data_IF_827847291178
#
_entry.id   IF_827847291178
#
_cell.length_a   1.000
_cell.length_b   1.000
_cell.length_c   1.000
_cell.angle_alpha   90.00
_cell.angle_beta   90.00
_cell.angle_gamma   90.00
#
_symmetry.space_group_name_H-M   'P 1'
#
loop_
_entity.id
_entity.type
_entity.pdbx_description
1 polymer ?
#
# COMPACT_ATOMS: atom_id res chain seq x y z
N UNK A 1 -44.19 -41.14 2.29
CA UNK A 1 -42.77 -40.85 2.94
C UNK A 1 -42.35 -40.04 1.76
N UNK A 2 -42.46 -38.65 2.11
CA UNK A 2 -41.62 -37.54 1.12
C UNK A 2 -40.27 -37.01 1.56
N UNK A 3 -39.37 -37.36 0.82
CA UNK A 3 -37.88 -37.13 0.58
C UNK A 3 -37.53 -35.58 0.50
N UNK A 4 -37.74 -34.67 1.54
CA UNK A 4 -37.66 -33.27 1.35
C UNK A 4 -36.12 -33.19 0.83
N UNK A 5 -35.23 -33.18 -0.28
CA UNK A 5 -33.81 -32.59 -0.43
C UNK A 5 -33.69 -31.10 -0.55
N UNK A 6 -32.82 -31.13 0.87
CA UNK A 6 -32.41 -29.46 1.11
C UNK A 6 -31.06 -29.44 0.27
N UNK A 7 -30.85 -28.37 -0.46
CA UNK A 7 -29.52 -28.10 -1.41
C UNK A 7 -29.86 -27.23 -0.54
N UNK A 8 -28.12 -26.92 -0.04
CA UNK A 8 -27.11 -26.28 0.14
C UNK A 8 -26.68 -25.12 -0.64
N UNK A 9 -27.17 -24.02 -0.92
CA UNK A 9 -26.25 -23.05 -1.80
C UNK A 9 -25.02 -23.15 -0.59
N UNK A 10 -24.20 -22.86 -1.00
CA UNK A 10 -23.06 -22.33 -0.56
C UNK A 10 -22.39 -20.81 -1.34
N UNK A 11 -23.26 -19.64 -0.75
CA UNK A 11 -22.64 -18.51 -1.21
C UNK A 11 -21.62 -17.98 -0.84
N UNK A 12 -20.58 -18.37 -2.00
CA UNK A 12 -18.88 -17.43 -2.12
C UNK A 12 -18.88 -16.27 -1.72
N UNK A 13 -19.11 -15.39 -0.88
CA UNK A 13 -18.61 -14.33 -0.54
C UNK A 13 -17.40 -13.99 -1.28
N UNK A 14 -17.35 -13.23 -2.35
CA UNK A 14 -16.07 -12.23 -2.79
C UNK A 14 -16.09 -11.62 -1.86
N UNK A 15 -14.52 -11.87 -0.87
CA UNK A 15 -14.04 -10.92 -0.57
C UNK A 15 -13.41 -9.82 -0.63
N UNK A 16 -13.75 -8.85 -1.20
CA UNK A 16 -13.31 -7.69 -1.73
C UNK A 16 -12.53 -7.05 -0.67
N UNK A 17 -11.37 -6.62 -1.33
CA UNK A 17 -10.08 -5.58 -0.54
C UNK A 17 -10.53 -5.02 0.52
N UNK A 18 -11.29 -5.34 1.82
CA UNK A 18 -11.47 -4.09 2.50
C UNK A 18 -10.40 -2.91 2.20
N UNK A 19 -10.88 -1.99 2.51
CA UNK A 19 -9.79 -0.46 2.23
C UNK A 19 -10.16 -0.34 4.03
N UNK A 20 -8.91 -0.49 4.64
CA UNK A 20 -8.91 -0.06 6.14
C UNK A 20 -9.22 1.08 6.43
N UNK A 21 -9.97 1.85 7.12
CA UNK A 21 -10.00 2.80 7.72
C UNK A 21 -8.25 3.16 8.67
N UNK A 22 -7.63 4.39 7.84
CA UNK A 22 -5.89 4.22 8.59
C UNK A 22 -5.11 3.99 8.32
N UNK A 23 -4.13 4.71 8.06
CA UNK A 23 -2.58 4.54 7.71
C UNK A 23 -2.00 3.48 8.20
N UNK A 24 -1.17 2.26 6.93
CA UNK A 24 -1.07 1.05 8.11
C UNK A 24 -0.13 0.42 7.37
N UNK A 25 1.02 -0.23 7.69
CA UNK A 25 2.17 -0.96 7.20
C UNK A 25 0.74 -1.92 6.16
N UNK A 26 1.07 -2.33 4.95
CA UNK A 26 0.63 -3.09 3.99
C UNK A 26 1.57 -3.72 3.27
N UNK A 27 1.77 -5.50 3.39
CA UNK A 27 2.18 -6.09 2.21
C UNK A 27 2.03 -5.99 1.00
N UNK A 28 2.85 -5.97 0.26
CA UNK A 28 2.64 -5.66 -0.93
C UNK A 28 4.25 -6.91 -1.88
N UNK A 29 3.53 -7.00 -3.65
CA UNK A 29 4.42 -7.74 -4.39
C UNK A 29 5.16 -6.50 -5.12
N UNK A 30 6.47 -6.11 -5.09
CA UNK A 30 7.00 -5.48 -6.10
C UNK A 30 8.69 -6.52 -6.85
N UNK A 31 8.50 -5.40 -8.29
CA UNK A 31 9.36 -6.33 -9.25
C UNK A 31 10.55 -5.53 -9.10
N UNK A 32 11.72 -6.57 -9.10
CA UNK A 32 13.27 -5.80 -8.72
C UNK A 32 13.87 -6.34 -9.63
N UNK A 33 14.78 -5.31 -10.42
CA UNK A 33 15.52 -5.89 -11.54
C UNK A 33 17.00 -5.64 -11.42
N UNK A 34 17.75 -6.66 -11.39
CA UNK A 34 19.49 -6.86 -11.66
C UNK A 34 19.94 -7.59 -12.39
N UNK A 35 20.98 -7.24 -13.38
CA UNK A 35 21.37 -8.27 -15.09
C UNK A 35 21.10 -8.55 -15.73
N UNK A 36 19.56 -7.44 -15.85
CA UNK A 36 18.59 -7.75 -16.86
C UNK A 36 17.77 -8.55 -16.40
N UNK A 37 17.77 -9.57 -14.99
CA UNK A 37 16.74 -10.56 -14.57
C UNK A 37 15.51 -9.76 -13.63
N UNK A 38 14.57 -10.47 -13.81
CA UNK A 38 13.34 -9.56 -13.28
C UNK A 38 12.89 -10.26 -12.21
N UNK A 39 12.84 -10.08 -11.04
CA UNK A 39 11.84 -11.29 -9.97
C UNK A 39 10.98 -10.03 -8.66
N UNK A 40 10.04 -11.03 -8.39
CA UNK A 40 9.34 -10.40 -7.26
C UNK A 40 9.65 -10.80 -5.90
N UNK A 41 9.54 -9.30 -5.25
CA UNK A 41 9.71 -9.24 -4.06
C UNK A 41 8.86 -9.27 -3.01
N UNK A 42 8.39 -9.58 -1.72
CA UNK A 42 7.50 -9.25 -0.52
C UNK A 42 8.05 -8.73 0.07
N UNK A 43 7.63 -6.88 0.32
CA UNK A 43 8.08 -6.14 0.98
C UNK A 43 6.29 -5.47 1.62
N UNK A 44 6.45 -4.58 2.19
CA UNK A 44 5.38 -3.84 2.86
C UNK A 44 6.27 -2.50 2.83
N UNK A 45 4.60 -1.70 2.31
CA UNK A 45 4.28 -0.36 2.10
C UNK A 45 3.08 0.31 2.60
N UNK A 46 3.24 1.52 3.55
CA UNK A 46 2.55 2.60 3.78
C UNK A 46 1.19 2.42 2.92
N UNK A 47 -0.02 2.39 3.79
CA UNK A 47 -1.45 2.18 3.15
C UNK A 47 -2.21 2.37 3.54
N UNK A 48 -3.19 3.41 2.93
CA UNK A 48 -4.25 3.56 4.36
C UNK A 48 -5.15 5.40 4.04
N UNK A 49 -5.59 5.53 4.16
CA UNK A 49 -6.44 6.58 4.33
C UNK A 49 -6.30 7.77 5.58
N UNK A 50 -5.62 9.00 5.42
CA UNK A 50 -5.52 9.88 6.41
C UNK A 50 -6.50 11.21 6.34
N UNK A 51 -6.82 11.89 6.87
CA UNK A 51 -7.53 12.70 7.44
C UNK A 51 -7.11 14.06 6.66
N UNK A 52 -8.04 14.23 5.98
CA UNK A 52 -8.05 15.65 5.45
C UNK A 52 -9.24 16.72 5.38
N UNK A 53 -8.98 18.11 5.73
CA UNK A 53 -9.76 18.80 5.35
C UNK A 53 -9.43 20.63 4.63
N UNK A 54 -10.54 21.02 3.83
CA UNK A 54 -10.18 21.63 3.23
C UNK A 54 -10.84 22.85 4.10
N UNK A 55 -10.17 24.13 4.66
CA UNK A 55 -10.29 25.21 5.39
C UNK A 55 -11.30 26.22 4.91
N UNK A 56 -12.15 26.44 5.46
CA UNK A 56 -13.24 27.37 5.19
C UNK A 56 -12.25 28.95 5.08
N UNK A 57 -11.74 29.17 5.94
CA UNK A 57 -10.69 30.66 5.77
C UNK A 57 -9.51 30.36 5.79
N UNK A 58 -9.03 31.21 4.69
CA UNK A 58 -7.10 31.01 4.17
C UNK A 58 -6.36 31.59 5.02
N UNK A 59 -5.76 31.38 6.19
CA UNK A 59 -4.71 32.29 7.06
C UNK A 59 -4.09 31.61 7.07
N UNK A 60 -3.12 31.66 7.36
CA UNK A 60 -1.24 32.06 7.72
C UNK A 60 -1.05 30.81 8.64
N UNK A 61 -1.78 29.84 9.60
CA UNK A 61 -2.10 29.10 10.68
C UNK A 61 -2.44 27.68 9.95
N UNK A 62 -2.31 27.57 8.37
CA UNK A 62 -2.66 26.50 7.59
C UNK A 62 -2.40 25.34 7.91
N UNK A 63 -2.96 24.16 8.65
CA UNK A 63 -2.46 22.84 9.07
C UNK A 63 -1.41 22.37 7.13
N UNK A 64 -0.33 21.75 7.33
CA UNK A 64 -0.04 21.04 6.15
C UNK A 64 -0.86 19.91 5.84
N UNK A 65 -1.10 19.39 4.94
CA UNK A 65 -1.67 17.97 4.84
C UNK A 65 -1.10 17.06 4.68
N UNK A 66 -1.79 15.88 5.29
CA UNK A 66 -1.00 14.47 6.16
C UNK A 66 -1.17 13.40 4.93
N UNK A 67 -0.15 12.89 4.67
CA UNK A 67 0.28 11.66 3.79
C UNK A 67 0.34 10.13 4.73
N UNK A 68 -0.42 9.08 4.24
CA UNK A 68 0.18 7.73 4.54
C UNK A 68 1.76 7.64 4.73
N UNK A 69 2.28 7.83 5.39
CA UNK A 69 4.23 7.77 5.18
C UNK A 69 4.69 7.21 6.64
N UNK A 70 5.47 6.63 6.78
CA UNK A 70 6.53 6.71 8.13
C UNK A 70 7.74 6.28 7.69
N UNK A 71 8.40 5.33 8.70
CA UNK A 71 9.55 5.14 9.00
C UNK A 71 9.89 3.84 8.19
N UNK A 72 11.22 4.15 7.24
CA UNK A 72 11.08 2.59 6.64
C UNK A 72 12.79 2.39 6.47
N UNK A 73 13.25 1.12 5.80
CA UNK A 73 14.77 0.74 5.90
C UNK A 73 15.04 0.19 4.09
N UNK A 74 16.04 0.20 3.77
CA UNK A 74 16.37 -0.88 3.03
C UNK A 74 16.75 -2.28 3.53
N UNK A 75 16.21 -3.42 2.32
CA UNK A 75 16.46 -4.73 2.08
C UNK A 75 17.44 -4.73 1.07
N UNK A 76 18.19 -6.41 0.94
CA UNK A 76 19.03 -6.90 0.03
C UNK A 76 18.15 -7.79 -0.92
N UNK A 77 18.02 -7.98 -1.92
CA UNK A 77 18.01 -8.82 -2.62
C UNK A 77 18.75 -9.52 -3.26
N UNK A 78 19.35 -11.32 -3.75
CA UNK A 78 20.23 -11.30 -4.50
C UNK A 78 19.41 -11.99 -5.02
N UNK A 79 19.77 -12.05 -6.93
CA UNK A 79 19.11 -12.44 -7.89
C UNK A 79 20.37 -13.35 -8.49
N UNK A 80 20.06 -14.80 -8.67
CA UNK A 80 20.92 -15.83 -8.87
C UNK A 80 21.33 -15.90 -10.47
N UNK A 81 22.28 -15.75 -10.55
CA UNK A 81 23.76 -15.44 -11.20
C UNK A 81 24.07 -14.43 -11.83
N UNK A 82 23.56 -13.20 -10.47
CA UNK A 82 23.74 -11.71 -11.01
C UNK A 82 24.79 -11.45 -9.56
N UNK A 83 26.05 -11.03 -10.07
CA UNK A 83 27.23 -10.50 -8.78
C UNK A 83 26.31 -8.99 -8.12
N UNK A 84 25.69 -8.33 -8.84
CA UNK A 84 24.54 -7.42 -8.29
C UNK A 84 23.71 -7.42 -7.70
N UNK A 85 23.75 -7.24 -6.03
CA UNK A 85 22.08 -7.09 -5.35
C UNK A 85 21.43 -6.09 -5.18
N UNK A 86 20.48 -6.46 -5.08
CA UNK A 86 19.30 -5.07 -5.14
C UNK A 86 18.80 -4.84 -4.18
N UNK A 87 18.88 -3.25 -3.67
CA UNK A 87 18.46 -2.86 -2.37
C UNK A 87 16.78 -2.34 -2.43
N UNK A 88 15.92 -2.72 -1.84
CA UNK A 88 14.46 -2.33 -1.75
C UNK A 88 14.03 -2.14 -0.90
N UNK A 89 12.77 -1.20 -0.38
CA UNK A 89 12.77 -0.37 0.38
C UNK A 89 11.52 -1.29 1.11
N UNK A 90 11.30 -1.15 2.57
CA UNK A 90 10.47 -1.93 3.31
C UNK A 90 9.62 -0.99 4.44
N UNK A 91 8.57 -0.79 4.94
CA UNK A 91 8.44 0.18 5.58
C UNK A 91 8.01 -0.63 6.82
N UNK A 92 8.49 0.25 7.78
CA UNK A 92 9.12 -0.25 9.42
C UNK A 92 7.95 -0.14 10.24
N UNK A 93 6.86 1.52 10.24
CA UNK A 93 5.92 2.06 11.08
C UNK A 93 5.18 2.76 9.84
N UNK A 94 3.94 2.88 9.98
CA UNK A 94 2.81 4.18 9.04
C UNK A 94 2.46 4.89 10.09
N UNK A 95 2.12 6.17 9.78
CA UNK A 95 0.78 7.14 10.27
C UNK A 95 0.91 7.84 8.86
N UNK A 96 -0.20 8.86 9.74
CA UNK A 96 0.03 10.49 8.88
C UNK A 96 0.37 11.05 9.55
N UNK A 97 1.73 11.96 8.20
CA UNK A 97 2.18 13.03 8.51
C UNK A 97 2.86 13.46 7.29
N UNK A 98 3.60 14.59 7.65
CA UNK A 98 3.81 15.55 6.31
C UNK A 98 4.76 14.44 5.69
N UNK A 99 5.00 14.46 4.27
CA UNK A 99 5.79 14.01 3.11
C UNK A 99 7.34 14.33 3.39
N UNK A 100 8.09 14.06 3.28
CA UNK A 100 9.35 13.79 2.80
C UNK A 100 9.79 13.96 1.70
N UNK A 101 9.99 15.20 1.72
CA UNK A 101 10.35 15.41 0.25
C UNK A 101 12.53 15.09 -0.62
N UNK A 102 12.69 14.87 0.77
CA UNK A 102 13.56 14.74 0.55
C UNK A 102 14.35 13.29 0.05
N UNK A 103 13.41 12.21 0.89
CA UNK A 103 13.37 11.11 0.33
C UNK A 103 12.49 10.25 -0.80
N UNK A 104 10.92 11.09 -0.54
CA UNK A 104 9.70 10.69 -1.23
C UNK A 104 9.53 11.64 -2.51
N UNK A 105 8.72 10.92 -3.11
CA UNK A 105 8.20 11.88 -4.40
C UNK A 105 7.08 12.44 -4.25
N UNK A 106 6.69 13.70 -3.99
CA UNK A 106 5.46 14.20 -2.96
C UNK A 106 4.50 14.96 -4.19
N UNK A 107 3.84 13.77 -4.39
CA UNK A 107 2.49 14.23 -5.48
C UNK A 107 1.72 13.50 -5.89
N UNK A 108 1.09 13.76 -6.96
CA UNK A 108 -0.59 12.30 -7.24
C UNK A 108 0.57 11.07 -7.94
N UNK A 109 0.66 9.95 -7.17
CA UNK A 109 0.41 8.71 -7.45
C UNK A 109 -0.08 8.10 -8.83
N UNK A 110 0.47 8.18 -9.92
CA UNK A 110 0.49 8.21 -11.57
C UNK A 110 -0.14 6.93 -11.63
N UNK A 111 0.32 5.65 -10.94
CA UNK A 111 0.17 4.03 -10.63
C UNK A 111 -1.15 3.98 -10.66
N UNK A 112 -1.33 2.47 -10.79
CA UNK A 112 -2.37 1.99 -10.76
C UNK A 112 -2.84 1.74 -9.41
N UNK A 113 -3.00 2.56 -8.77
CA UNK A 113 -3.99 1.91 -7.47
C UNK A 113 -5.32 1.07 -7.49
N UNK A 114 -4.75 -0.32 -6.50
CA UNK A 114 -6.23 -1.09 -6.88
C UNK A 114 -7.35 -0.24 -6.19
N UNK A 115 -8.52 0.11 -6.91
CA UNK A 115 -9.70 0.61 -6.19
C UNK A 115 -10.41 -0.38 -5.56
N UNK A 116 -10.68 0.72 -4.32
CA UNK A 116 -11.31 -0.18 -3.24
C UNK A 116 -12.91 -0.23 -4.22
N UNK A 117 -13.19 -1.19 -4.05
CA UNK A 117 -15.07 -1.27 -3.87
C UNK A 117 -15.50 -0.29 -3.12
N UNK A 118 -15.82 1.02 -3.34
CA UNK A 118 -16.89 1.83 -2.25
C UNK A 118 -18.40 1.12 -2.89
N UNK A 119 -18.93 0.66 -1.50
CA UNK A 119 -20.51 0.24 -1.65
C UNK A 119 -20.05 -1.74 -1.46
#
# INVERSE_FOLDING_TARGET
MRLVVMAAVLMVAEGGRSCGFGCRPTNISIQVESCGSVESVFTTVCSGQCYHEDPIYIGDDWAEQQVCSGDWSYEVKHISGCPVAVTYPVAKSCRCSMCDSGNTDCGRFDGDVPSCSSY
#
